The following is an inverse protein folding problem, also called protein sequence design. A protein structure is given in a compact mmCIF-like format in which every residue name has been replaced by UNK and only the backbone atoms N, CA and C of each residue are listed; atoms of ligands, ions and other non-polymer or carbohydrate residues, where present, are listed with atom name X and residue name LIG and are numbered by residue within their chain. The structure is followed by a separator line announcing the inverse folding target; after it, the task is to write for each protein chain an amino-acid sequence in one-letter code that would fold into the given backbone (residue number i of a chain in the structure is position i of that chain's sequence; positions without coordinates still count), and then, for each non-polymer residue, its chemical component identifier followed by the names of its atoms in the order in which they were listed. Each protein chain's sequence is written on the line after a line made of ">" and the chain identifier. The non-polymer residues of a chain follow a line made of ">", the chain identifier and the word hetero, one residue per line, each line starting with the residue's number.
data_IF_428188970264
#
_entry.id   IF_428188970264
#
_cell.length_a   1.000
_cell.length_b   1.000
_cell.length_c   1.000
_cell.angle_alpha   90.00
_cell.angle_beta   90.00
_cell.angle_gamma   90.00
#
_symmetry.space_group_name_H-M   'P 1'
#
loop_
_entity.id
_entity.type
_entity.pdbx_description
1 polymer ?
#
# COMPACT_ATOMS: atom_id res chain seq x y z
N UNK A 1 -54.07 39.51 -28.17
CA UNK A 1 -53.53 39.50 -26.82
C UNK A 1 -53.03 38.18 -26.29
N UNK A 2 -53.96 36.82 -26.38
CA UNK A 2 -53.75 35.85 -25.89
C UNK A 2 -52.23 34.78 -26.85
N UNK A 3 -52.02 34.97 -27.69
CA UNK A 3 -51.40 34.37 -28.94
C UNK A 3 -50.08 34.91 -28.32
N UNK A 4 -49.74 36.04 -28.21
CA UNK A 4 -48.26 36.81 -27.55
C UNK A 4 -47.78 36.19 -26.11
N UNK A 5 -48.57 35.65 -25.52
CA UNK A 5 -48.44 35.15 -24.09
C UNK A 5 -47.63 33.37 -23.93
N UNK A 6 -48.20 33.10 -25.08
CA UNK A 6 -47.94 31.14 -25.29
C UNK A 6 -46.91 31.25 -25.75
N UNK A 7 -46.32 31.86 -26.57
CA UNK A 7 -44.81 32.23 -27.77
C UNK A 7 -43.94 32.81 -26.39
N UNK A 8 -44.18 33.86 -25.38
CA UNK A 8 -43.27 33.60 -24.56
C UNK A 8 -43.18 33.18 -23.35
N UNK A 9 -44.13 32.22 -22.93
CA UNK A 9 -44.29 31.23 -22.32
C UNK A 9 -42.96 29.82 -22.85
N UNK A 10 -43.35 29.57 -23.87
CA UNK A 10 -42.42 28.21 -24.31
C UNK A 10 -41.12 29.09 -24.76
N UNK A 11 -40.67 30.03 -24.95
CA UNK A 11 -39.27 30.67 -24.68
C UNK A 11 -38.47 30.66 -23.75
N UNK A 12 -39.46 31.24 -22.54
CA UNK A 12 -39.12 31.28 -20.92
C UNK A 12 -38.79 29.56 -20.39
N UNK A 13 -39.38 28.67 -20.94
CA UNK A 13 -39.24 27.31 -21.11
C UNK A 13 -38.08 26.54 -21.54
N UNK A 14 -37.57 27.13 -22.96
CA UNK A 14 -36.42 27.03 -23.18
C UNK A 14 -35.79 27.38 -22.81
N UNK A 15 -35.22 28.51 -22.45
CA UNK A 15 -34.19 29.14 -21.74
C UNK A 15 -34.26 28.77 -20.43
N UNK A 16 -35.36 28.10 -19.57
CA UNK A 16 -35.26 27.57 -17.82
C UNK A 16 -34.14 25.64 -18.90
N UNK A 17 -35.05 25.23 -19.79
CA UNK A 17 -33.95 23.78 -20.16
C UNK A 17 -32.89 24.13 -20.20
N UNK A 18 -32.05 24.84 -21.31
CA UNK A 18 -30.60 25.49 -21.54
C UNK A 18 -29.94 25.63 -20.05
N UNK A 19 -30.51 26.69 -19.02
CA UNK A 19 -29.94 27.34 -17.47
C UNK A 19 -29.55 25.81 -17.35
N UNK A 20 -30.85 24.68 -16.93
CA UNK A 20 -30.37 23.24 -16.11
C UNK A 20 -29.29 22.95 -16.92
N UNK A 21 -29.38 22.84 -18.03
CA UNK A 21 -28.34 21.86 -18.69
C UNK A 21 -26.44 22.47 -18.47
N UNK A 22 -26.44 24.16 -18.18
CA UNK A 22 -25.69 24.41 -18.51
C UNK A 22 -25.12 24.20 -16.84
N UNK A 23 -26.09 24.63 -15.78
CA UNK A 23 -25.79 24.16 -14.53
C UNK A 23 -25.44 22.93 -14.03
N UNK A 24 -25.59 21.78 -15.09
CA UNK A 24 -26.09 20.55 -15.09
C UNK A 24 -23.97 20.51 -15.47
N UNK A 25 -23.95 20.87 -16.58
CA UNK A 25 -22.12 20.99 -17.41
C UNK A 25 -21.54 21.50 -16.18
N UNK A 26 -21.49 22.58 -15.69
CA UNK A 26 -20.90 23.25 -14.73
C UNK A 26 -20.33 22.29 -13.39
N UNK A 27 -21.68 21.85 -12.52
CA UNK A 27 -20.65 20.66 -11.77
C UNK A 27 -20.02 19.87 -12.02
N UNK A 28 -19.90 19.03 -13.39
CA UNK A 28 -19.13 18.09 -13.87
C UNK A 28 -18.13 18.40 -14.10
N UNK A 29 -18.06 20.21 -14.97
CA UNK A 29 -16.96 20.51 -14.66
C UNK A 29 -15.98 20.80 -13.50
N UNK A 30 -16.69 21.57 -12.29
CA UNK A 30 -16.49 21.46 -11.28
C UNK A 30 -15.37 20.24 -10.50
N UNK A 31 -16.14 19.06 -10.91
CA UNK A 31 -15.77 18.00 -10.20
C UNK A 31 -14.96 17.26 -11.18
N UNK A 32 -14.74 17.31 -12.13
CA UNK A 32 -13.47 17.50 -13.12
C UNK A 32 -12.03 18.11 -12.96
N UNK A 33 -12.63 19.55 -12.20
CA UNK A 33 -11.36 20.33 -12.10
C UNK A 33 -10.85 19.91 -10.59
N UNK A 34 -12.00 19.10 -9.56
CA UNK A 34 -11.37 18.78 -8.36
C UNK A 34 -10.40 17.51 -8.31
N UNK A 35 -10.94 16.62 -9.34
CA UNK A 35 -10.28 15.36 -9.75
C UNK A 35 -8.62 15.49 -10.37
N UNK A 36 -8.29 16.63 -11.14
CA UNK A 36 -7.53 17.29 -11.94
C UNK A 36 -6.27 17.67 -10.62
N UNK A 37 -6.63 18.85 -10.11
CA UNK A 37 -6.31 19.02 -8.80
C UNK A 37 -5.93 18.62 -8.32
N UNK A 38 -6.61 17.47 -7.79
CA UNK A 38 -6.21 16.06 -6.72
C UNK A 38 -4.60 15.09 -7.69
N UNK A 39 -4.92 15.16 -9.07
CA UNK A 39 -4.04 14.09 -9.24
C UNK A 39 -3.03 14.94 -9.34
N UNK A 40 -3.05 16.21 -9.93
CA UNK A 40 -1.83 16.99 -9.73
C UNK A 40 -0.60 16.88 -8.51
N UNK A 41 -2.03 17.23 -7.30
CA UNK A 41 -1.02 17.34 -6.03
C UNK A 41 0.03 16.41 -5.77
N UNK A 42 -1.22 14.84 -6.30
CA UNK A 42 -0.63 13.24 -5.98
C UNK A 42 0.58 13.23 -6.65
N UNK A 43 1.04 13.52 -7.85
CA UNK A 43 1.50 13.43 -9.01
C UNK A 43 3.29 14.31 -8.00
N UNK A 44 3.04 15.54 -7.39
CA UNK A 44 3.88 16.22 -7.23
C UNK A 44 4.50 15.49 -5.77
N UNK A 45 3.51 15.25 -4.61
CA UNK A 45 3.55 14.36 -3.61
C UNK A 45 4.78 13.04 -3.75
N UNK A 46 3.99 12.54 -4.90
CA UNK A 46 4.94 10.72 -5.56
C UNK A 46 6.58 11.59 -6.08
N UNK A 47 6.53 12.36 -6.54
CA UNK A 47 8.27 12.65 -7.42
C UNK A 47 9.00 13.48 -5.93
N UNK A 48 8.14 13.85 -5.08
CA UNK A 48 9.01 14.17 -3.70
C UNK A 48 9.18 13.10 -2.84
N UNK A 49 8.13 11.83 -2.81
CA UNK A 49 8.27 10.60 -2.32
C UNK A 49 9.49 9.98 -2.92
N UNK A 50 9.76 10.14 -4.89
CA UNK A 50 10.55 9.46 -4.82
C UNK A 50 12.06 9.97 -4.73
N UNK A 51 11.94 11.33 -4.73
CA UNK A 51 13.30 11.95 -4.08
C UNK A 51 13.68 11.17 -3.15
N UNK A 52 12.95 11.42 -1.88
CA UNK A 52 13.33 11.07 -0.88
C UNK A 52 14.07 9.64 -0.10
N UNK A 53 12.86 8.78 -1.22
CA UNK A 53 13.00 7.14 -1.42
C UNK A 53 14.77 7.14 -1.52
N UNK A 54 15.11 7.84 -2.65
CA UNK A 54 16.87 7.54 -3.25
C UNK A 54 17.61 8.09 -2.02
N UNK A 55 17.20 9.17 -1.21
CA UNK A 55 18.10 9.95 -0.40
C UNK A 55 19.04 8.75 0.58
N UNK A 56 20.18 8.58 1.08
CA UNK A 56 21.16 8.05 1.56
C UNK A 56 21.40 8.74 3.15
N UNK A 57 21.80 7.87 4.16
CA UNK A 57 22.08 8.53 5.40
C UNK A 57 23.31 8.87 4.80
N UNK A 58 24.52 10.59 5.03
CA UNK A 58 25.41 10.96 5.56
C UNK A 58 25.65 11.76 6.40
N UNK A 59 27.01 12.07 6.68
CA UNK A 59 27.12 12.86 7.69
C UNK A 59 26.55 14.35 6.77
N UNK A 60 26.55 15.44 8.04
CA UNK A 60 26.11 16.83 8.56
C UNK A 60 27.04 17.69 7.68
N UNK A 61 27.17 18.89 6.81
CA UNK A 61 28.47 19.69 6.64
C UNK A 61 28.26 20.98 7.79
N UNK A 62 29.38 21.11 8.28
CA UNK A 62 29.75 22.39 8.94
C UNK A 62 29.01 23.31 8.72
N UNK A 63 28.07 24.01 9.54
CA UNK A 63 27.17 24.82 9.32
C UNK A 63 25.83 24.89 8.56
N UNK A 64 25.77 23.69 8.37
CA UNK A 64 24.09 23.25 7.26
C UNK A 64 23.14 23.34 8.31
N UNK A 65 22.04 24.09 8.04
CA UNK A 65 20.69 23.97 8.73
C UNK A 65 20.16 22.65 8.49
N UNK A 66 19.62 22.09 9.03
CA UNK A 66 19.18 20.70 8.70
C UNK A 66 17.34 20.97 9.17
N UNK A 67 16.21 20.33 8.13
CA UNK A 67 15.18 20.67 8.57
C UNK A 67 14.79 19.71 9.30
N UNK A 68 13.77 19.75 10.10
CA UNK A 68 13.08 18.56 11.29
C UNK A 68 13.11 16.70 10.36
N UNK A 69 12.60 17.01 9.07
CA UNK A 69 12.61 15.74 8.15
C UNK A 69 13.62 15.12 7.50
N UNK A 70 15.02 15.98 7.78
CA UNK A 70 15.82 15.25 7.12
C UNK A 70 16.83 15.19 8.08
N UNK A 71 16.53 15.43 9.89
CA UNK A 71 17.40 14.89 10.56
C UNK A 71 17.81 13.40 10.91
N UNK A 72 16.81 12.47 10.10
CA UNK A 72 17.33 10.70 10.17
C UNK A 72 18.22 10.59 9.04
N UNK A 73 18.44 11.37 8.17
CA UNK A 73 19.46 11.55 6.90
C UNK A 73 20.68 12.45 6.92
N UNK A 74 20.73 12.68 7.71
CA UNK A 74 22.07 13.87 8.11
C UNK A 74 22.26 13.76 9.35
N UNK A 75 23.22 13.01 9.59
CA UNK A 75 23.53 12.72 11.49
C UNK A 75 24.72 13.36 12.03
N UNK A 76 24.97 14.02 12.97
CA UNK A 76 26.03 14.20 13.11
C UNK A 76 27.30 13.16 13.11
N UNK A 77 28.37 13.36 13.94
CA UNK A 77 29.29 12.35 14.47
C UNK A 77 29.80 11.50 15.21
N UNK A 78 28.86 12.26 16.02
CA UNK A 78 28.97 11.92 17.16
C UNK A 78 27.67 10.86 17.62
N UNK A 79 26.74 11.07 16.59
CA UNK A 79 25.57 10.30 16.65
C UNK A 79 25.57 8.93 15.78
N UNK A 80 26.69 8.53 14.76
CA UNK A 80 26.38 7.45 14.00
C UNK A 80 26.36 6.38 14.94
N UNK A 81 27.19 6.13 15.95
CA UNK A 81 27.01 4.59 16.40
C UNK A 81 25.50 4.32 16.97
N UNK A 82 25.12 5.32 17.73
CA UNK A 82 23.75 5.21 18.26
C UNK A 82 22.15 4.86 17.03
N UNK A 83 22.56 5.94 16.30
CA UNK A 83 21.84 5.66 14.76
C UNK A 83 22.10 4.22 14.26
N UNK A 84 23.41 3.76 14.43
CA UNK A 84 23.94 2.44 13.83
C UNK A 84 23.38 0.95 14.60
N UNK A 85 23.55 1.65 16.13
CA UNK A 85 22.88 0.67 16.82
C UNK A 85 20.91 0.22 17.04
N UNK A 86 20.55 1.38 16.78
CA UNK A 86 19.15 1.17 16.42
C UNK A 86 18.30 0.72 15.15
N UNK A 87 19.84 0.97 14.25
CA UNK A 87 18.71 0.42 12.78
C UNK A 87 19.12 -1.32 12.84
N UNK A 88 20.27 -1.88 13.50
CA UNK A 88 20.61 -3.12 13.93
C UNK A 88 19.22 -3.30 14.55
N UNK A 89 18.93 -2.77 15.97
CA UNK A 89 18.09 -3.79 16.54
C UNK A 89 16.70 -3.98 15.68
N UNK A 90 16.42 -2.19 14.82
CA UNK A 90 14.81 -2.57 14.01
C UNK A 90 15.40 -3.47 13.26
N UNK A 91 16.30 -3.75 12.77
CA UNK A 91 16.36 -5.03 11.39
C UNK A 91 16.03 -6.15 12.22
N UNK A 92 16.75 -6.52 13.49
CA UNK A 92 16.43 -8.21 13.92
C UNK A 92 14.73 -8.40 14.33
N UNK A 93 14.37 -6.55 15.50
CA UNK A 93 13.06 -6.95 15.64
C UNK A 93 12.27 -7.26 14.41
N UNK A 94 12.73 -6.57 12.91
CA UNK A 94 11.58 -6.54 11.71
C UNK A 94 11.88 -7.97 11.21
N UNK A 95 13.03 -8.64 11.38
CA UNK A 95 13.60 -10.11 10.68
C UNK A 95 12.59 -11.01 11.45
N UNK A 96 12.71 -10.93 12.75
CA UNK A 96 11.40 -11.93 13.76
C UNK A 96 10.24 -11.80 13.44
N UNK A 97 9.72 -10.49 13.38
CA UNK A 97 8.21 -10.55 12.73
C UNK A 97 7.98 -10.71 11.94
N UNK A 98 8.67 -10.60 10.76
CA UNK A 98 8.75 -11.12 9.53
C UNK A 98 8.84 -12.65 9.06
N UNK A 99 9.73 -13.55 9.82
CA UNK A 99 9.42 -15.14 10.10
C UNK A 99 8.16 -15.53 10.56
N UNK A 100 7.65 -15.03 11.62
CA UNK A 100 6.48 -15.08 11.98
C UNK A 100 5.19 -15.13 10.98
N UNK A 101 5.22 -13.57 10.81
CA UNK A 101 4.27 -13.73 9.42
C UNK A 101 4.19 -14.45 8.23
N UNK A 102 5.23 -15.01 7.97
CA UNK A 102 5.65 -15.24 6.83
C UNK A 102 4.95 -17.18 7.42
N UNK A 103 5.32 -17.43 8.40
CA UNK A 103 4.83 -18.93 8.82
C UNK A 103 3.35 -19.29 8.77
N UNK A 104 2.88 -17.99 9.46
CA UNK A 104 1.34 -17.61 9.34
C UNK A 104 0.86 -18.03 7.99
N UNK A 105 1.27 -16.95 6.97
CA UNK A 105 0.35 -16.95 5.43
C UNK A 105 0.82 -18.45 4.93
N UNK A 106 2.03 -18.77 5.41
CA UNK A 106 2.16 -20.58 4.63
C UNK A 106 0.90 -21.35 5.19
N UNK A 107 1.02 -21.65 6.60
CA UNK A 107 -0.34 -21.92 6.91
C UNK A 107 -1.85 -21.91 6.48
N UNK A 108 -1.72 -20.34 6.58
CA UNK A 108 -3.33 -20.17 5.53
C UNK A 108 -3.61 -20.74 4.22
N UNK A 109 -2.30 -20.41 3.46
CA UNK A 109 -2.16 -21.17 2.25
C UNK A 109 -2.28 -22.46 1.99
N UNK A 110 -1.65 -23.42 3.12
CA UNK A 110 -1.84 -24.67 3.11
C UNK A 110 -3.20 -25.18 3.73
N UNK A 111 -4.02 -24.55 4.96
CA UNK A 111 -5.05 -24.88 5.36
C UNK A 111 -6.20 -24.63 3.52
N UNK A 112 -6.13 -23.45 2.70
CA UNK A 112 -6.68 -23.42 1.67
C UNK A 112 -6.71 -24.86 0.59
N UNK A 113 -5.37 -25.15 0.50
CA UNK A 113 -4.70 -26.24 -0.50
C UNK A 113 -5.47 -27.78 0.05
N UNK A 114 -5.57 -27.72 1.00
CA UNK A 114 -6.25 -29.09 1.83
C UNK A 114 -7.52 -29.23 1.45
N UNK A 115 -8.40 -27.93 1.63
CA UNK A 115 -10.06 -28.16 1.01
C UNK A 115 -10.05 -27.87 -0.49
N UNK A 116 -9.17 -27.83 -1.40
CA UNK A 116 -9.16 -28.09 -2.48
C UNK A 116 -8.91 -29.28 -3.29
N UNK A 117 -8.20 -30.31 -1.89
CA UNK A 117 -7.90 -31.98 -3.01
C UNK A 117 -9.15 -32.35 -2.43
N UNK A 118 -9.10 -33.57 -3.63
CA UNK A 118 -9.92 -34.69 -3.35
C UNK A 118 -8.99 -36.03 -2.77
N UNK A 119 -9.40 -36.41 -1.85
CA UNK A 119 -8.87 -37.84 -1.14
C UNK A 119 -8.24 -38.41 -2.34
N UNK A 120 -6.58 -39.37 -2.14
CA UNK A 120 -6.75 -40.13 -2.81
C UNK A 120 -5.03 -40.25 -3.86
N UNK A 121 -3.77 -39.75 -3.50
CA UNK A 121 -2.67 -39.97 -4.35
C UNK A 121 -1.88 -39.56 -2.91
N UNK A 122 -1.15 -40.61 -2.76
CA UNK A 122 -0.08 -41.30 -2.02
C UNK A 122 1.52 -40.34 -2.82
N UNK A 123 2.18 -39.78 -1.73
CA UNK A 123 3.55 -39.27 -2.27
C UNK A 123 4.61 -39.93 -0.44
N UNK A 124 5.98 -40.19 -0.91
CA UNK A 124 6.84 -40.17 0.14
C UNK A 124 6.88 -39.32 0.26
N UNK A 125 7.41 -38.93 2.31
CA UNK A 125 7.90 -38.20 2.83
C UNK A 125 9.18 -37.49 2.86
N UNK A 126 9.22 -36.70 2.83
CA UNK A 126 10.78 -35.67 2.43
C UNK A 126 11.26 -34.97 4.10
N UNK A 127 12.30 -34.35 3.87
CA UNK A 127 12.56 -33.57 5.20
C UNK A 127 11.39 -32.07 5.35
N UNK A 128 10.92 -31.38 6.62
CA UNK A 128 10.67 -29.89 6.55
C UNK A 128 12.29 -29.43 6.71
N UNK A 129 12.90 -29.36 6.26
CA UNK A 129 14.20 -28.90 6.23
C UNK A 129 14.70 -27.71 6.96
N UNK A 130 13.48 -26.99 7.02
CA UNK A 130 14.14 -25.43 7.36
C UNK A 130 14.44 -25.39 9.42
N UNK A 131 13.91 -26.02 10.05
CA UNK A 131 14.39 -26.89 11.64
C UNK A 131 15.18 -28.17 11.08
N UNK A 132 15.31 -29.16 9.76
CA UNK A 132 15.79 -30.33 9.47
C UNK A 132 14.88 -31.81 9.97
N UNK A 133 13.27 -31.32 10.01
CA UNK A 133 11.76 -31.94 10.32
C UNK A 133 11.73 -33.01 9.03
N UNK A 134 10.58 -34.14 9.20
CA UNK A 134 10.29 -34.87 7.88
C UNK A 134 8.64 -34.20 7.66
N UNK A 135 8.43 -33.93 6.53
CA UNK A 135 7.32 -33.39 5.82
C UNK A 135 6.52 -34.51 4.86
N UNK A 136 5.07 -35.12 5.49
CA UNK A 136 4.61 -36.22 4.77
C UNK A 136 3.63 -35.86 4.08
N UNK A 137 3.27 -36.74 3.08
CA UNK A 137 2.20 -36.16 1.86
C UNK A 137 1.00 -35.94 2.49
N UNK A 138 0.28 -35.07 2.57
CA UNK A 138 -1.45 -34.85 2.74
C UNK A 138 -1.76 -35.56 3.57
N UNK A 139 -1.48 -35.75 4.34
CA UNK A 139 -2.48 -35.49 5.78
C UNK A 139 -2.15 -34.69 7.16
N UNK A 140 -1.36 -33.79 7.32
CA UNK A 140 -0.52 -32.99 7.89
C UNK A 140 -1.46 -32.48 8.83
N UNK A 141 -2.43 -33.27 10.11
CA UNK A 141 -2.45 -32.16 10.92
C UNK A 141 -1.90 -31.21 11.70
N UNK A 142 -0.81 -31.22 11.34
CA UNK A 142 0.23 -30.41 12.53
C UNK A 142 1.05 -29.73 11.39
N UNK A 143 1.75 -28.30 11.84
CA UNK A 143 2.23 -27.11 11.79
C UNK A 143 2.90 -26.83 11.91
N UNK A 144 4.69 -26.48 11.42
CA UNK A 144 5.66 -26.17 12.20
C UNK A 144 5.66 -24.81 12.19
N UNK A 145 5.75 -24.02 13.42
CA UNK A 145 5.90 -22.65 13.28
C UNK A 145 7.48 -22.64 13.82
N UNK A 146 8.31 -21.75 13.73
CA UNK A 146 7.77 -19.87 12.57
C UNK A 146 7.84 -20.63 11.06
N UNK A 147 8.01 -21.91 10.86
CA UNK A 147 8.44 -21.63 9.70
C UNK A 147 7.09 -22.42 8.68
N UNK A 148 5.83 -22.57 9.31
CA UNK A 148 4.61 -22.66 8.11
C UNK A 148 3.78 -23.96 7.89
N UNK A 149 5.22 -24.53 7.82
CA UNK A 149 5.26 -26.41 6.80
C UNK A 149 3.97 -27.32 7.38
N UNK A 150 3.52 -27.69 7.18
CA UNK A 150 2.59 -28.85 7.26
C UNK A 150 3.27 -30.39 7.35
N UNK A 151 3.44 -30.93 8.00
CA UNK A 151 4.26 -32.49 8.36
C UNK A 151 2.99 -33.44 8.15
#
# INVERSE_FOLDING_TARGET
>A
GSSSAVGQAIVLKEFGKKHVEIWDALKREFDKAGQLWRAQRERLEKLDELGMATLRIRLRYDGETVDQGEELFKLWPGEVETVWAKVNGDLVDATDQSIVARGQLKYLRNLEHIKGCKEGEERESESCPVCAETIGAKEGDMVVLPCGHMI
#
